data_IF_600381735465
#
_entry.id   IF_600381735465
#
_cell.length_a   1.000
_cell.length_b   1.000
_cell.length_c   1.000
_cell.angle_alpha   90.00
_cell.angle_beta   90.00
_cell.angle_gamma   90.00
#
_symmetry.space_group_name_H-M   'P 1'
#
loop_
_entity.id
_entity.type
_entity.pdbx_description
1 polymer ?
#
# COMPACT_ATOMS: atom_id res chain seq x y z
N UNK A 1 -18.16 24.33 32.60
CA UNK A 1 -16.83 23.90 31.75
C UNK A 1 -16.29 23.03 32.74
N UNK A 2 -16.55 22.05 32.58
CA UNK A 2 -16.21 20.46 33.21
C UNK A 2 -15.05 20.14 32.43
N UNK A 3 -14.01 19.49 33.41
CA UNK A 3 -12.72 18.77 32.73
C UNK A 3 -13.14 18.38 31.33
N UNK A 4 -12.02 18.38 30.91
CA UNK A 4 -11.39 17.41 29.87
C UNK A 4 -10.96 15.99 30.26
N UNK A 5 -11.99 15.15 30.48
CA UNK A 5 -11.39 13.62 30.60
C UNK A 5 -10.63 12.83 29.10
N UNK A 6 -9.31 13.60 29.09
CA UNK A 6 -8.34 12.76 28.14
C UNK A 6 -8.58 11.58 28.65
N UNK A 7 -9.37 10.66 28.46
CA UNK A 7 -9.34 9.28 28.05
C UNK A 7 -8.22 8.31 27.55
N UNK A 8 -6.84 8.28 28.41
CA UNK A 8 -5.92 7.61 28.56
C UNK A 8 -6.08 6.25 28.11
N UNK A 9 -6.55 5.98 26.26
CA UNK A 9 -7.03 5.38 26.05
C UNK A 9 -5.81 3.56 25.78
N UNK A 10 -6.20 2.65 26.87
CA UNK A 10 -5.54 2.29 27.57
C UNK A 10 -4.99 0.95 26.65
N UNK A 11 -3.47 1.03 26.33
CA UNK A 11 -3.11 0.22 25.06
C UNK A 11 -3.38 -1.55 25.42
N UNK A 12 -3.80 -2.04 24.87
CA UNK A 12 -4.55 -3.41 24.86
C UNK A 12 -3.38 -4.07 24.66
N UNK A 13 -3.28 -5.06 25.24
CA UNK A 13 -2.09 -6.51 24.87
C UNK A 13 -2.23 -6.98 23.47
N UNK A 14 -3.34 -6.94 22.99
CA UNK A 14 -2.92 -6.80 21.08
C UNK A 14 -2.41 -5.62 20.92
N UNK A 15 -2.45 -4.36 21.21
CA UNK A 15 -1.62 -3.35 20.46
C UNK A 15 -0.24 -3.27 20.77
N UNK A 16 0.35 -3.85 22.05
CA UNK A 16 1.83 -3.95 22.28
C UNK A 16 2.32 -5.61 21.68
N UNK A 17 1.44 -6.57 21.59
CA UNK A 17 2.22 -7.08 20.14
C UNK A 17 2.41 -7.04 19.21
N UNK A 18 1.40 -6.14 18.20
CA UNK A 18 1.68 -5.41 17.26
C UNK A 18 2.48 -4.93 17.14
N UNK A 19 2.50 -3.91 17.75
CA UNK A 19 3.86 -3.00 17.96
C UNK A 19 5.25 -3.60 17.92
N UNK A 20 5.29 -4.81 18.81
CA UNK A 20 6.60 -5.71 19.12
C UNK A 20 6.80 -6.13 17.44
N UNK A 21 5.50 -6.74 17.30
CA UNK A 21 5.79 -7.60 15.86
C UNK A 21 6.38 -6.89 14.47
N UNK A 22 6.09 -5.34 14.38
CA UNK A 22 6.08 -4.49 13.27
C UNK A 22 7.89 -3.68 13.61
N UNK A 23 8.04 -3.81 14.65
CA UNK A 23 9.84 -3.56 15.08
C UNK A 23 10.91 -4.46 15.11
N UNK A 24 10.52 -5.48 14.44
CA UNK A 24 11.39 -6.89 14.65
C UNK A 24 12.40 -6.54 13.25
N UNK A 25 13.61 -6.70 13.93
CA UNK A 25 14.77 -6.18 12.97
C UNK A 25 15.20 -7.27 12.16
N UNK A 26 14.85 -8.60 12.17
CA UNK A 26 14.64 -9.92 11.91
C UNK A 26 14.01 -9.48 10.01
N UNK A 27 13.03 -8.94 10.11
CA UNK A 27 12.92 -8.48 9.08
C UNK A 27 13.17 -7.37 8.15
N UNK A 28 14.47 -6.69 8.86
CA UNK A 28 14.99 -4.85 8.54
C UNK A 28 15.65 -5.08 6.54
N UNK A 29 16.46 -6.57 6.88
CA UNK A 29 17.10 -7.02 5.53
C UNK A 29 15.83 -6.84 4.36
N UNK A 30 15.00 -6.98 4.24
CA UNK A 30 13.83 -7.00 3.51
C UNK A 30 13.67 -5.83 2.74
N UNK A 31 13.73 -4.73 3.33
CA UNK A 31 13.21 -3.72 3.15
C UNK A 31 14.15 -2.22 3.72
N UNK A 32 15.63 -2.57 4.24
CA UNK A 32 16.47 -1.53 4.51
C UNK A 32 16.82 -0.28 3.21
N UNK A 33 16.84 -1.29 2.25
CA UNK A 33 17.48 -0.20 1.16
C UNK A 33 16.16 0.29 0.24
N UNK A 34 15.78 1.80 0.09
CA UNK A 34 14.90 2.06 -0.89
C UNK A 34 14.77 1.94 -1.89
N UNK A 35 15.71 1.04 -2.81
CA UNK A 35 15.49 -0.10 -4.18
C UNK A 35 14.60 -1.04 -3.60
N UNK A 36 15.01 -2.02 -2.63
CA UNK A 36 14.34 -2.89 -2.27
C UNK A 36 12.94 -2.49 -2.12
N UNK A 37 12.77 -1.60 -1.02
CA UNK A 37 11.11 -1.19 -0.59
C UNK A 37 10.32 -0.87 -2.10
N UNK A 38 11.16 0.04 -3.08
CA UNK A 38 10.58 0.28 -3.80
C UNK A 38 9.96 -1.27 -4.89
N UNK A 39 10.97 -1.91 -4.91
CA UNK A 39 10.71 -3.51 -5.96
C UNK A 39 9.75 -3.91 -5.16
N UNK A 40 9.41 -4.18 -3.84
CA UNK A 40 8.13 -4.56 -3.44
C UNK A 40 7.09 -4.00 -3.86
N UNK A 41 7.00 -2.76 -3.18
CA UNK A 41 5.87 -1.81 -4.40
C UNK A 41 5.58 -1.96 -5.84
N UNK A 42 6.72 -1.60 -5.70
CA UNK A 42 6.53 -2.24 -7.87
C UNK A 42 6.02 -4.02 -8.24
N UNK A 43 5.98 -4.47 -7.49
CA UNK A 43 5.93 -5.75 -7.55
C UNK A 43 4.42 -6.10 -6.76
N UNK A 44 4.16 -5.20 -5.82
CA UNK A 44 3.11 -5.48 -5.36
C UNK A 44 1.81 -5.09 -6.41
N UNK A 45 1.81 -3.65 -6.95
CA UNK A 45 1.52 -2.43 -8.01
C UNK A 45 1.18 -3.72 -9.36
N UNK A 46 2.57 -4.51 -9.65
CA UNK A 46 1.69 -5.46 -11.08
C UNK A 46 0.73 -6.85 -10.56
N UNK A 47 1.60 -7.43 -9.49
CA UNK A 47 0.57 -8.36 -9.21
C UNK A 47 -1.05 -7.78 -8.81
N UNK A 48 -1.36 -6.45 -8.27
CA UNK A 48 -2.61 -6.05 -8.50
C UNK A 48 -3.64 -5.71 -9.58
N UNK A 49 -2.39 -5.60 -10.52
CA UNK A 49 -3.25 -5.05 -12.40
C UNK A 49 -3.22 -6.68 -12.50
N UNK A 50 -2.44 -7.60 -12.71
CA UNK A 50 -2.43 -9.02 -12.57
C UNK A 50 -3.62 -9.52 -12.41
N UNK A 51 -4.22 -9.17 -11.05
CA UNK A 51 -5.52 -9.87 -10.67
C UNK A 51 -6.24 -9.11 -10.76
N UNK A 52 -6.44 -7.86 -10.84
CA UNK A 52 -7.68 -7.34 -11.50
C UNK A 52 -7.86 -7.46 -13.09
N UNK A 53 -6.84 -7.59 -13.82
CA UNK A 53 -7.12 -7.97 -15.00
C UNK A 53 -7.77 -9.90 -15.24
N UNK A 54 -7.22 -10.79 -14.25
CA UNK A 54 -8.03 -11.57 -14.28
C UNK A 54 -9.17 -11.77 -14.10
N UNK A 55 -9.42 -11.00 -12.75
CA UNK A 55 -10.55 -10.66 -11.86
C UNK A 55 -11.92 -10.62 -13.34
N UNK A 56 -11.50 -9.45 -13.94
CA UNK A 56 -12.53 -8.70 -14.88
C UNK A 56 -12.66 -10.21 -16.36
N UNK A 57 -11.66 -10.78 -16.38
CA UNK A 57 -12.03 -11.97 -17.31
C UNK A 57 -12.69 -12.92 -16.73
N UNK A 58 -12.51 -13.44 -15.44
CA UNK A 58 -13.65 -14.16 -14.61
C UNK A 58 -15.10 -13.75 -14.61
N UNK A 59 -15.07 -12.35 -14.61
CA UNK A 59 -16.50 -11.56 -14.43
C UNK A 59 -17.49 -11.49 -15.29
N UNK A 60 -16.34 -11.11 -16.36
CA UNK A 60 -17.06 -11.00 -17.97
C UNK A 60 -16.76 -11.48 -19.63
N UNK A 61 -15.60 -12.86 -19.11
CA UNK A 61 -14.66 -13.47 -19.87
C UNK A 61 -16.06 -14.81 -20.21
N UNK A 62 -15.39 -15.71 -21.25
CA UNK A 62 -15.77 -17.28 -21.78
C UNK A 62 -15.37 -18.07 -20.43
N UNK A 63 -13.89 -18.20 -20.85
CA UNK A 63 -12.97 -18.74 -20.23
C UNK A 63 -12.28 -18.59 -19.14
N UNK A 64 -13.12 -18.79 -17.42
CA UNK A 64 -12.64 -18.40 -16.11
C UNK A 64 -11.98 -19.22 -15.77
N UNK A 65 -11.32 -20.30 -15.70
CA UNK A 65 -11.28 -21.25 -14.84
C UNK A 65 -9.47 -20.75 -14.55
N UNK A 66 -9.09 -20.39 -15.60
CA UNK A 66 -7.48 -20.31 -15.33
C UNK A 66 -7.02 -19.31 -15.12
N UNK A 67 -7.81 -18.27 -15.28
CA UNK A 67 -7.84 -16.54 -14.47
C UNK A 67 -8.11 -16.63 -13.15
N UNK A 68 -8.75 -17.82 -12.79
CA UNK A 68 -9.30 -18.13 -10.70
C UNK A 68 -8.00 -18.87 -10.17
N UNK A 69 -7.40 -19.45 -11.39
CA UNK A 69 -6.19 -20.03 -10.60
C UNK A 69 -5.19 -19.42 -10.36
N UNK A 70 -4.76 -18.38 -11.46
CA UNK A 70 -4.05 -17.06 -11.66
C UNK A 70 -4.14 -16.14 -10.11
N UNK A 71 -5.87 -15.92 -9.61
CA UNK A 71 -5.78 -15.28 -8.86
C UNK A 71 -5.53 -15.82 -7.77
N UNK A 72 -5.13 -17.28 -7.16
CA UNK A 72 -5.63 -17.89 -6.53
C UNK A 72 -3.75 -17.90 -5.82
N UNK A 73 -3.45 -18.07 -7.06
CA UNK A 73 -1.36 -18.38 -6.79
C UNK A 73 -0.75 -17.01 -6.83
N UNK A 74 -1.48 -15.98 -7.37
CA UNK A 74 -1.03 -14.54 -6.74
C UNK A 74 -1.59 -13.91 -5.34
N UNK A 75 -1.98 -14.59 -4.82
CA UNK A 75 -2.66 -14.08 -3.45
C UNK A 75 -1.63 -14.27 -2.36
N UNK A 76 -1.32 -15.45 -2.60
CA UNK A 76 0.11 -15.25 -1.40
C UNK A 76 1.28 -14.72 -1.49
N UNK A 77 1.87 -14.68 -2.48
CA UNK A 77 2.72 -13.76 -2.90
C UNK A 77 2.11 -12.32 -2.17
N UNK A 78 1.28 -11.99 -3.01
CA UNK A 78 0.43 -10.08 -2.84
C UNK A 78 0.47 -9.94 -1.53
N UNK A 79 -0.14 -11.13 -0.59
CA UNK A 79 -0.15 -11.00 0.92
C UNK A 79 1.26 -11.10 1.32
N UNK A 80 2.00 -11.60 1.29
CA UNK A 80 3.63 -11.50 1.93
C UNK A 80 3.99 -9.74 1.50
N UNK A 81 4.16 -9.55 -0.03
CA UNK A 81 4.66 -8.27 -0.24
C UNK A 81 3.68 -7.08 0.72
N UNK A 82 2.61 -7.35 0.74
CA UNK A 82 2.11 -6.65 1.43
C UNK A 82 2.66 -6.34 3.23
N UNK A 83 2.59 -7.55 3.88
CA UNK A 83 2.94 -7.72 4.77
C UNK A 83 4.60 -7.23 5.14
N UNK A 84 5.80 -6.81 3.76
CA UNK A 84 7.03 -6.27 3.54
C UNK A 84 6.62 -4.41 3.59
N UNK A 85 5.33 -4.22 2.87
CA UNK A 85 5.35 -2.84 2.72
C UNK A 85 4.61 -2.71 3.96
N UNK A 86 4.06 -3.10 4.95
CA UNK A 86 3.45 -2.77 6.21
C UNK A 86 4.94 -2.43 6.96
N UNK A 87 5.56 -3.77 7.52
CA UNK A 87 6.62 -3.70 8.09
C UNK A 87 7.42 -2.39 7.89
N UNK A 88 7.73 -2.38 6.79
CA UNK A 88 8.80 -1.33 5.98
C UNK A 88 8.01 -0.08 6.70
N UNK A 89 6.79 0.13 6.90
CA UNK A 89 6.29 1.57 6.99
C UNK A 89 6.33 1.18 8.92
N UNK A 90 6.93 0.22 9.69
CA UNK A 90 6.22 0.13 10.98
C UNK A 90 4.97 0.13 11.52
N UNK A 91 4.11 -0.37 10.62
CA UNK A 91 2.71 -0.44 10.74
C UNK A 91 1.82 0.36 10.66
N UNK A 92 2.69 1.79 9.95
CA UNK A 92 2.06 2.88 9.76
C UNK A 92 0.36 3.13 10.30
N UNK A 93 -0.31 2.59 9.09
CA UNK A 93 -1.63 2.50 8.49
C UNK A 93 -2.16 1.26 9.68
N UNK A 94 -1.77 0.23 10.12
CA UNK A 94 -2.28 -0.98 10.24
C UNK A 94 -2.14 -0.42 11.79
N UNK A 95 -1.31 0.06 12.34
CA UNK A 95 -1.53 0.57 14.28
C UNK A 95 -2.53 1.52 14.76
N UNK A 96 -3.29 1.70 15.61
CA UNK A 96 -3.87 2.49 16.03
C UNK A 96 -3.63 3.62 16.43
N UNK A 97 -4.31 5.27 15.95
CA UNK A 97 -3.86 6.31 16.42
C UNK A 97 -2.98 6.89 17.77
N UNK A 98 -3.95 5.49 18.92
CA UNK A 98 -3.39 5.93 20.07
C UNK A 98 -1.98 5.23 20.51
N UNK A 99 -1.45 4.86 19.46
CA UNK A 99 -0.15 3.21 20.05
C UNK A 99 0.91 4.28 18.77
N UNK A 100 0.47 5.54 18.18
CA UNK A 100 1.03 6.15 17.10
C UNK A 100 1.65 7.37 17.83
N UNK A 101 3.06 8.00 17.89
CA UNK A 101 3.42 9.09 18.08
C UNK A 101 2.83 10.49 17.17
N UNK A 102 3.23 11.42 18.02
CA UNK A 102 2.28 12.76 17.11
C UNK A 102 3.02 12.88 15.46
N UNK A 103 4.40 12.64 15.77
CA UNK A 103 4.85 12.84 14.18
C UNK A 103 4.41 11.57 13.43
N UNK A 104 4.22 10.02 14.14
CA UNK A 104 3.51 9.27 12.98
C UNK A 104 2.31 9.27 12.44
N UNK A 105 1.84 10.17 13.69
CA UNK A 105 0.05 10.38 12.80
C UNK A 105 0.42 11.57 12.05
N UNK A 106 1.51 12.49 11.71
CA UNK A 106 1.38 13.57 10.81
C UNK A 106 1.91 12.58 9.51
N UNK A 107 2.63 11.72 9.86
CA UNK A 107 3.48 11.16 8.00
C UNK A 107 2.44 10.14 8.24
N UNK A 108 1.73 9.38 8.42
CA UNK A 108 0.35 9.09 8.46
C UNK A 108 -0.75 9.91 7.26
N UNK A 109 -0.80 10.80 7.85
CA UNK A 109 -1.79 12.11 7.67
C UNK A 109 -1.27 12.51 6.22
N UNK A 110 0.33 12.84 6.14
CA UNK A 110 0.77 13.22 4.82
C UNK A 110 0.47 12.41 3.83
N UNK A 111 0.55 10.79 4.11
CA UNK A 111 0.67 9.89 3.32
C UNK A 111 -0.98 9.69 2.58
N UNK A 112 -1.80 9.50 3.23
CA UNK A 112 -3.15 9.78 3.12
C UNK A 112 -3.72 11.12 2.47
N UNK A 113 -3.17 12.19 2.52
CA UNK A 113 -3.14 13.59 1.91
C UNK A 113 -2.65 12.87 0.68
N UNK A 114 -1.52 12.34 0.48
CA UNK A 114 -1.00 12.33 -0.97
C UNK A 114 -1.54 11.03 -1.71
N UNK A 115 -2.17 10.10 -1.40
CA UNK A 115 -2.82 8.88 -1.55
C UNK A 115 -4.12 9.69 -2.07
N UNK A 116 -4.51 10.53 -1.47
CA UNK A 116 -6.47 11.32 -1.62
C UNK A 116 -5.61 12.15 -2.98
N UNK A 117 -4.78 12.85 -3.63
CA UNK A 117 -4.50 13.45 -4.49
C UNK A 117 -4.10 12.69 -5.64
N UNK A 118 -3.29 11.65 -5.75
CA UNK A 118 -2.93 10.68 -6.60
C UNK A 118 -4.89 9.88 -7.06
N UNK A 119 -5.28 9.69 -6.54
CA UNK A 119 -6.55 8.51 -6.46
C UNK A 119 -7.36 10.42 -7.28
N UNK A 120 -7.64 10.94 -6.59
CA UNK A 120 -8.43 12.56 -7.81
C UNK A 120 -7.61 12.54 -8.96
N UNK A 121 -6.56 12.20 -9.32
CA UNK A 121 -5.66 12.44 -10.07
C UNK A 121 -6.31 11.09 -11.60
N UNK A 122 -6.39 10.04 -10.84
CA UNK A 122 -6.28 8.67 -11.56
C UNK A 122 -8.02 8.84 -11.83
N UNK A 123 -8.88 9.27 -11.17
CA UNK A 123 -9.97 9.22 -11.52
C UNK A 123 -10.25 10.21 -12.91
N UNK A 124 -10.11 11.56 -12.67
CA UNK A 124 -10.02 12.30 -13.66
C UNK A 124 -8.94 12.00 -15.02
N UNK A 125 -8.12 11.15 -15.01
CA UNK A 125 -7.45 10.27 -16.45
C UNK A 125 -8.64 9.17 -16.73
N UNK A 126 -9.36 8.36 -15.91
CA UNK A 126 -10.01 7.32 -16.18
C UNK A 126 -11.25 7.94 -16.84
N UNK A 127 -11.98 9.27 -15.81
CA UNK A 127 -12.75 9.70 -17.03
C UNK A 127 -12.66 10.23 -17.88
N UNK A 128 -11.45 10.95 -18.44
CA UNK A 128 -10.98 11.60 -19.72
C UNK A 128 -10.78 10.34 -20.49
N UNK A 129 -10.14 9.30 -20.19
CA UNK A 129 -9.76 7.72 -20.85
C UNK A 129 -11.30 7.47 -21.26
N UNK A 130 -11.57 6.97 -20.75
CA UNK A 130 -13.35 6.37 -21.11
C UNK A 130 -14.11 6.89 -22.09
N UNK A 131 -14.27 8.73 -21.75
CA UNK A 131 -14.83 9.77 -22.67
C UNK A 131 -14.08 9.82 -23.83
N UNK A 132 -12.95 9.42 -23.81
CA UNK A 132 -11.52 9.69 -25.40
C UNK A 132 -12.56 8.42 -25.91
N UNK A 133 -12.29 7.15 -25.78
CA UNK A 133 -12.61 6.11 -25.85
C UNK A 133 -13.53 5.73 -26.91
N UNK A 134 -14.94 6.33 -26.17
CA UNK A 134 -16.49 6.82 -26.73
C UNK A 134 -16.13 7.53 -27.84
N UNK A 135 -15.42 8.91 -28.13
CA UNK A 135 -15.17 9.45 -28.68
C UNK A 135 -14.77 8.81 -30.42
N UNK A 136 -13.56 8.13 -29.94
CA UNK A 136 -12.82 7.21 -31.20
C UNK A 136 -13.94 6.85 -31.54
N UNK A 137 -14.84 6.26 -31.23
CA UNK A 137 -15.94 5.34 -32.06
C UNK A 137 -15.52 3.93 -32.27
N UNK A 138 -14.18 3.70 -31.12
CA UNK A 138 -13.54 2.24 -31.53
C UNK A 138 -13.76 1.31 -30.26
N UNK A 139 -14.71 1.09 -29.56
CA UNK A 139 -14.89 0.94 -28.41
C UNK A 139 -16.15 1.30 -27.94
N UNK A 140 -17.03 0.01 -27.64
CA UNK A 140 -18.01 0.25 -26.90
C UNK A 140 -17.91 0.34 -25.24
N UNK A 141 -18.23 1.85 -24.81
CA UNK A 141 -18.34 2.43 -23.69
C UNK A 141 -18.87 1.90 -22.36
N UNK A 142 -19.72 1.24 -22.40
CA UNK A 142 -20.31 0.38 -22.06
C UNK A 142 -19.70 -0.78 -21.19
N UNK A 143 -18.58 -0.97 -22.12
CA UNK A 143 -17.88 -2.76 -22.01
C UNK A 143 -16.95 -2.26 -20.91
N UNK A 144 -16.06 -0.93 -21.23
CA UNK A 144 -15.42 -0.26 -20.39
C UNK A 144 -15.78 0.26 -18.61
N UNK A 145 -17.16 0.44 -18.26
CA UNK A 145 -17.28 1.17 -17.43
C UNK A 145 -17.15 0.65 -16.14
N UNK A 146 -17.30 -1.18 -15.97
CA UNK A 146 -17.21 -1.81 -15.01
C UNK A 146 -15.32 -2.24 -14.73
N UNK A 147 -14.90 -2.72 -15.37
CA UNK A 147 -13.64 -3.02 -15.95
C UNK A 147 -12.82 -1.79 -15.11
N UNK A 148 -12.72 -0.50 -15.38
CA UNK A 148 -11.88 0.71 -15.07
C UNK A 148 -12.41 1.27 -13.95
N UNK A 149 -13.71 0.79 -13.07
CA UNK A 149 -14.53 1.20 -12.02
C UNK A 149 -13.46 0.25 -10.99
N UNK A 150 -13.65 -1.36 -11.51
CA UNK A 150 -12.93 -2.41 -10.56
C UNK A 150 -11.38 -1.91 -10.53
N UNK A 151 -10.26 -1.65 -12.00
CA UNK A 151 -8.99 -1.19 -11.88
C UNK A 151 -9.01 0.00 -10.50
N UNK A 152 -9.81 1.37 -10.62
CA UNK A 152 -9.59 2.78 -9.96
C UNK A 152 -10.23 2.10 -8.34
N UNK A 153 -10.90 1.53 -8.34
CA UNK A 153 -11.36 0.94 -6.76
C UNK A 153 -9.77 0.12 -6.12
N UNK A 154 -9.88 -0.93 -6.50
CA UNK A 154 -8.34 -1.53 -6.48
C UNK A 154 -7.61 -0.93 -5.86
N UNK A 155 -6.56 0.29 -6.83
CA UNK A 155 -5.69 1.24 -6.67
C UNK A 155 -6.36 2.40 -5.87
N UNK A 156 -7.03 2.86 -5.78
CA UNK A 156 -7.42 3.36 -4.43
C UNK A 156 -7.78 3.52 -3.00
N UNK A 157 -8.11 1.81 -3.08
CA UNK A 157 -7.92 1.07 -1.69
C UNK A 157 -6.45 1.02 -1.29
N UNK A 158 -5.50 0.76 -2.34
CA UNK A 158 -4.25 0.10 -2.17
C UNK A 158 -2.95 1.44 -1.86
N UNK A 159 -3.54 2.66 -2.21
CA UNK A 159 -2.77 3.95 -2.44
C UNK A 159 -2.08 4.45 -1.75
N UNK A 160 -2.95 4.35 -0.05
CA UNK A 160 -2.17 4.95 0.93
C UNK A 160 -0.88 4.14 1.02
N UNK A 161 -1.18 2.52 1.01
CA UNK A 161 0.14 1.45 1.36
C UNK A 161 0.96 2.04 0.36
N UNK A 162 1.43 1.77 -0.91
CA UNK A 162 2.07 2.32 -1.97
C UNK A 162 2.54 3.66 -1.64
N UNK A 163 1.85 4.83 -1.54
CA UNK A 163 2.22 6.08 -1.01
C UNK A 163 3.18 6.13 0.12
N UNK A 164 2.48 5.15 1.05
CA UNK A 164 3.61 5.00 2.68
C UNK A 164 4.56 4.53 2.47
N UNK A 165 4.81 2.71 1.95
CA UNK A 165 6.24 2.59 0.97
C UNK A 165 6.81 3.14 0.20
N UNK A 166 6.56 3.76 -0.35
CA UNK A 166 7.59 5.09 -1.15
C UNK A 166 8.06 6.16 -0.28
N UNK A 167 7.53 6.83 0.73
CA UNK A 167 8.20 7.49 1.15
C UNK A 167 8.39 7.75 2.13
N UNK A 168 9.08 5.87 3.24
CA UNK A 168 9.70 5.69 3.89
C UNK A 168 11.29 6.12 3.78
N UNK A 169 11.93 6.57 4.62
CA UNK A 169 13.40 7.32 4.80
C UNK A 169 14.13 5.58 5.01
N UNK A 170 15.49 6.03 3.85
CA UNK A 170 16.34 4.82 4.71
C UNK A 170 16.62 5.03 6.07
N UNK A 171 16.99 4.44 6.90
CA UNK A 171 17.73 4.13 8.18
C UNK A 171 18.76 4.49 8.11
N UNK A 172 19.73 5.39 8.73
CA UNK A 172 21.35 5.83 8.12
C UNK A 172 22.00 4.33 8.46
N UNK A 173 22.92 4.11 7.65
CA UNK A 173 23.60 3.14 7.88
C UNK A 173 24.32 3.49 9.40
N UNK A 174 24.42 2.15 10.24
CA UNK A 174 25.16 2.37 11.48
C UNK A 174 26.76 2.53 11.05
N UNK A 175 27.35 3.14 11.42
CA UNK A 175 28.74 3.54 11.21
C UNK A 175 29.57 2.33 11.64
N UNK A 176 30.45 1.45 10.86
CA UNK A 176 30.83 0.62 12.44
C UNK A 176 31.97 1.27 13.07
N UNK A 177 31.66 0.97 14.01
CA UNK A 177 31.91 1.61 15.88
C UNK A 177 33.94 1.08 15.22
N UNK A 178 34.65 2.02 15.48
CA UNK A 178 36.10 1.52 15.42
C UNK A 178 37.01 1.36 14.18
N UNK A 179 37.62 2.36 14.12
CA UNK A 179 39.33 2.78 13.95
C UNK A 179 39.71 4.22 14.35
N UNK A 180 40.14 3.26 15.73
CA UNK A 180 41.22 3.55 16.46
C UNK A 180 42.41 3.94 16.32
N UNK A 181 42.45 4.90 15.55
CA UNK A 181 43.94 5.44 15.32
C UNK A 181 44.78 5.39 16.22
N UNK A 182 45.46 4.81 16.31
CA UNK A 182 46.63 4.89 17.71
C UNK A 182 47.88 5.36 16.85
N UNK A 183 48.03 7.18 17.13
CA UNK A 183 49.29 7.62 17.23
C UNK A 183 50.06 7.10 17.69
#
# INVERSE_FOLDING_TARGET
MTAGQGQTAEITTHDRRMFALMNREEGSALHSTATRRRLFVGAHILMTAASVVCWNIVVFGERRDWALVVILALLLPWCFATGVINTATRGLLELRGRVLDERQLAERDRARARAHRLTSGLLLAAALGVGAAGWTGGVPVEGLIAPVLAAVLATHWLMPLWVAGLMVRDEPADEPDGVSAKV
#
